data_IF_241049362128
#
_entry.id   IF_241049362128
#
_cell.length_a   1.000
_cell.length_b   1.000
_cell.length_c   1.000
_cell.angle_alpha   90.00
_cell.angle_beta   90.00
_cell.angle_gamma   90.00
#
_symmetry.space_group_name_H-M   'P 1'
#
loop_
_entity.id
_entity.type
_entity.pdbx_description
1 polymer ?
#
# COMPACT_ATOMS: atom_id res chain seq x y z
N UNK A 1 -38.36 -0.67 15.27
CA UNK A 1 -37.12 -0.50 15.99
C UNK A 1 -35.94 -0.06 14.88
N UNK A 2 -35.44 1.23 14.80
CA UNK A 2 -34.87 1.22 13.32
C UNK A 2 -33.28 1.18 14.07
N UNK A 3 -32.48 0.48 13.13
CA UNK A 3 -31.39 0.06 12.90
C UNK A 3 -30.79 1.41 12.22
N UNK A 4 -30.17 2.22 13.41
CA UNK A 4 -29.27 3.19 12.63
C UNK A 4 -28.35 3.09 11.70
N UNK A 5 -28.70 3.42 10.21
CA UNK A 5 -27.30 3.48 9.66
C UNK A 5 -26.10 3.90 10.11
N UNK A 6 -25.16 3.63 10.98
CA UNK A 6 -23.80 4.49 11.15
C UNK A 6 -23.33 4.20 10.24
N UNK A 7 -23.54 5.33 9.04
CA UNK A 7 -22.56 5.88 7.89
C UNK A 7 -21.48 6.30 8.19
N UNK A 8 -20.30 5.79 8.74
CA UNK A 8 -19.25 6.42 9.25
C UNK A 8 -18.65 7.26 8.16
N UNK A 9 -19.07 8.39 8.63
CA UNK A 9 -18.42 9.11 7.66
C UNK A 9 -17.09 9.44 7.42
N UNK A 10 -16.54 8.29 7.37
CA UNK A 10 -14.73 8.89 7.34
C UNK A 10 -14.13 8.99 6.03
N UNK A 11 -13.87 9.73 5.67
CA UNK A 11 -12.84 10.38 4.24
C UNK A 11 -12.13 9.02 3.87
N UNK A 12 -12.74 8.27 2.71
CA UNK A 12 -11.68 7.24 2.27
C UNK A 12 -10.48 7.65 2.25
N UNK A 13 -9.76 6.54 2.75
CA UNK A 13 -8.25 6.55 2.83
C UNK A 13 -7.51 6.16 1.89
N UNK A 14 -6.51 6.05 1.57
CA UNK A 14 -5.39 5.65 0.47
C UNK A 14 -4.26 5.59 1.22
N UNK A 15 -3.49 4.75 1.43
CA UNK A 15 -2.47 4.19 2.16
C UNK A 15 -1.18 4.36 0.83
N UNK A 16 -0.40 5.09 0.53
CA UNK A 16 0.76 4.84 -0.39
C UNK A 16 1.67 4.22 0.09
N UNK A 17 2.87 3.05 -0.28
CA UNK A 17 4.23 2.50 0.44
C UNK A 17 4.88 4.15 -0.22
N UNK A 18 5.69 4.19 0.63
CA UNK A 18 7.13 5.41 0.23
C UNK A 18 8.16 4.85 0.78
N UNK A 19 8.89 5.57 -0.49
CA UNK A 19 10.40 5.31 -0.42
C UNK A 19 10.93 6.45 -0.88
N UNK A 20 12.10 7.21 0.13
CA UNK A 20 12.64 8.52 -0.54
C UNK A 20 13.37 8.58 -1.60
N UNK A 21 13.71 7.29 -2.16
CA UNK A 21 13.88 7.01 -3.57
C UNK A 21 13.09 7.13 -4.88
N UNK A 22 11.84 6.59 -3.90
CA UNK A 22 10.65 6.63 -5.58
C UNK A 22 9.84 8.00 -5.44
N UNK A 23 10.33 9.03 -4.26
CA UNK A 23 9.34 10.51 -4.44
C UNK A 23 8.66 10.60 -5.46
N UNK A 24 9.47 11.07 -6.23
CA UNK A 24 9.13 11.28 -7.88
C UNK A 24 8.07 10.37 -7.57
N UNK A 25 7.81 9.12 -8.11
CA UNK A 25 6.66 8.22 -8.16
C UNK A 25 5.70 8.64 -7.17
N UNK A 26 5.73 8.93 -6.18
CA UNK A 26 4.96 9.19 -5.19
C UNK A 26 4.13 10.11 -5.65
N UNK A 27 4.85 11.41 -6.01
CA UNK A 27 4.29 12.59 -6.20
C UNK A 27 3.21 12.47 -7.48
N UNK A 28 3.75 11.66 -8.18
CA UNK A 28 2.72 11.31 -10.10
C UNK A 28 1.62 10.51 -9.43
N UNK A 29 1.72 9.31 -8.51
CA UNK A 29 0.36 8.94 -7.75
C UNK A 29 -0.53 9.72 -7.16
N UNK A 30 0.05 10.87 -6.50
CA UNK A 30 -0.85 11.50 -5.70
C UNK A 30 -1.47 12.62 -6.47
N UNK A 31 -0.97 13.03 -7.40
CA UNK A 31 -1.29 13.92 -8.59
C UNK A 31 -2.27 13.15 -9.41
N UNK A 32 -2.24 12.43 -9.41
CA UNK A 32 -3.29 11.57 -10.34
C UNK A 32 -4.68 10.66 -9.90
N UNK A 33 -4.26 10.47 -8.05
CA UNK A 33 -5.43 10.39 -7.42
C UNK A 33 -6.20 11.68 -7.59
N UNK A 34 -5.39 12.74 -7.15
CA UNK A 34 -6.07 14.23 -7.21
C UNK A 34 -7.03 14.56 -8.13
N UNK A 35 -6.36 14.52 -8.92
CA UNK A 35 -6.68 14.89 -10.22
C UNK A 35 -8.16 14.07 -11.22
N UNK A 36 -8.10 12.43 -10.71
CA UNK A 36 -9.54 11.74 -11.38
C UNK A 36 -10.59 11.93 -10.43
N UNK A 37 -9.83 11.72 -9.20
CA UNK A 37 -11.16 11.76 -7.91
C UNK A 37 -12.18 12.37 -7.89
N UNK A 38 -13.84 11.91 -7.60
CA UNK A 38 -15.35 12.66 -8.03
C UNK A 38 -15.55 12.96 -6.42
N UNK A 39 -14.61 12.63 -5.33
CA UNK A 39 -14.78 13.03 -4.14
C UNK A 39 -13.35 13.15 -3.28
N UNK A 40 -13.19 14.33 -2.32
CA UNK A 40 -12.17 14.06 -1.41
C UNK A 40 -11.37 12.80 -1.09
N UNK A 41 -10.09 12.82 -0.83
CA UNK A 41 -9.85 11.55 -0.58
C UNK A 41 -8.26 11.95 0.33
N UNK A 42 -8.27 11.22 1.40
CA UNK A 42 -7.37 11.66 2.22
C UNK A 42 -5.93 10.26 1.59
N UNK A 43 -5.02 10.90 1.06
CA UNK A 43 -3.62 10.12 1.00
C UNK A 43 -2.72 10.34 1.85
N UNK A 44 -1.96 8.84 2.15
CA UNK A 44 -0.77 8.57 3.42
C UNK A 44 -0.18 8.00 3.09
N UNK A 45 1.16 8.70 2.96
CA UNK A 45 2.39 7.80 2.36
C UNK A 45 2.57 7.37 3.73
N UNK A 46 3.25 6.16 4.27
CA UNK A 46 3.73 5.17 4.54
C UNK A 46 5.12 5.51 4.83
N UNK A 47 5.30 6.55 5.72
CA UNK A 47 6.91 6.84 5.66
C UNK A 47 7.51 6.07 6.72
N UNK A 48 8.52 5.52 7.18
CA UNK A 48 9.30 4.24 7.48
C UNK A 48 9.45 5.28 8.78
N UNK A 49 10.31 6.01 8.47
CA UNK A 49 10.67 7.24 10.00
C UNK A 49 9.99 7.78 11.15
N UNK A 50 8.61 8.05 10.19
CA UNK A 50 7.34 8.47 10.83
C UNK A 50 6.75 7.50 11.02
N UNK A 51 6.68 6.44 11.13
CA UNK A 51 6.20 4.96 11.54
C UNK A 51 6.98 4.73 12.65
N UNK A 52 8.03 4.69 12.79
CA UNK A 52 9.34 3.99 13.46
C UNK A 52 9.22 5.44 14.81
N UNK A 53 9.05 6.50 14.24
CA UNK A 53 9.19 7.59 15.89
C UNK A 53 7.44 7.15 16.64
N UNK A 54 6.26 6.89 15.99
CA UNK A 54 5.61 6.29 16.52
C UNK A 54 5.26 4.98 17.65
N UNK A 55 6.32 4.48 16.85
CA UNK A 55 6.75 3.00 17.83
C UNK A 55 6.24 2.05 16.79
N UNK A 56 5.47 2.44 15.82
CA UNK A 56 4.51 1.36 15.06
C UNK A 56 5.57 0.62 14.12
N UNK A 57 6.58 0.78 13.89
CA UNK A 57 7.60 0.01 12.96
C UNK A 57 9.09 -0.21 13.84
N UNK A 58 9.27 -1.33 14.27
CA UNK A 58 10.48 -1.24 15.39
C UNK A 58 11.56 -2.61 14.10
N UNK A 59 10.84 -3.26 12.93
CA UNK A 59 12.40 -4.22 12.42
C UNK A 59 13.48 -3.31 12.33
N UNK A 60 13.99 -3.41 12.42
CA UNK A 60 15.89 -3.20 11.93
C UNK A 60 16.20 -3.64 11.00
N UNK A 61 16.71 -2.91 9.99
CA UNK A 61 17.66 -2.99 9.16
C UNK A 61 19.31 -2.95 9.19
N UNK A 62 19.64 -3.60 8.39
CA UNK A 62 21.34 -3.68 8.03
C UNK A 62 21.27 -3.72 6.42
N UNK A 63 23.26 -3.19 6.32
CA UNK A 63 23.42 -3.34 4.97
C UNK A 63 24.25 -4.11 4.40
N UNK A 64 23.95 -5.54 4.11
CA UNK A 64 25.17 -6.37 3.56
C UNK A 64 24.91 -6.89 2.48
N UNK A 65 26.59 -6.88 1.91
CA UNK A 65 26.46 -6.96 0.62
C UNK A 65 26.23 -5.76 -0.20
N UNK A 66 26.10 -4.14 0.04
CA UNK A 66 25.26 -3.64 -0.74
C UNK A 66 23.87 -3.41 -0.94
N UNK A 67 23.27 -4.92 -0.15
CA UNK A 67 21.95 -4.58 -0.04
C UNK A 67 21.19 -4.32 1.33
N UNK A 68 20.00 -3.82 1.70
CA UNK A 68 19.15 -4.02 2.72
C UNK A 68 18.77 -5.14 2.97
N UNK A 69 19.05 -5.55 4.18
CA UNK A 69 18.30 -6.82 4.81
C UNK A 69 17.75 -6.69 6.38
N UNK A 70 16.70 -7.18 6.27
CA UNK A 70 15.83 -7.32 8.20
C UNK A 70 17.22 -7.79 9.07
N UNK A 71 16.82 -7.47 9.84
CA UNK A 71 18.45 -7.94 11.12
C UNK A 71 17.44 -9.23 11.60
N UNK A 72 15.91 -9.24 11.87
CA UNK A 72 15.48 -10.50 11.75
C UNK A 72 15.37 -11.84 11.40
N UNK A 73 15.53 -11.75 9.59
CA UNK A 73 15.19 -13.29 9.47
C UNK A 73 16.49 -13.22 7.89
N UNK A 74 17.07 -12.08 7.71
CA UNK A 74 18.38 -11.32 7.58
C UNK A 74 18.32 -12.07 5.72
N UNK A 75 16.77 -11.50 5.39
CA UNK A 75 16.37 -11.57 3.97
C UNK A 75 16.26 -9.96 3.50
N UNK A 76 16.69 -10.45 2.16
CA UNK A 76 17.19 -9.01 1.48
C UNK A 76 16.09 -8.35 1.59
N UNK A 77 15.37 -7.01 1.49
CA UNK A 77 13.87 -6.04 0.88
C UNK A 77 14.18 -5.13 -0.42
N UNK A 78 14.16 -4.65 -0.98
CA UNK A 78 13.52 -3.67 -1.80
C UNK A 78 13.16 -2.33 -1.67
N UNK A 79 12.18 -2.10 -0.60
CA UNK A 79 11.81 -1.10 -0.85
C UNK A 79 10.97 -0.59 0.72
N UNK A 80 10.83 0.53 1.37
CA UNK A 80 11.01 0.57 2.91
C UNK A 80 9.79 0.38 2.92
N UNK A 81 9.01 0.14 2.04
CA UNK A 81 7.68 -0.26 2.37
C UNK A 81 6.85 -1.86 2.01
N UNK A 82 8.23 -2.60 2.03
CA UNK A 82 8.05 -3.87 1.94
C UNK A 82 6.91 -4.40 3.46
N UNK A 83 7.54 -4.25 4.54
CA UNK A 83 6.62 -4.79 5.46
C UNK A 83 5.68 -3.62 6.36
N UNK A 84 5.59 -2.46 6.24
CA UNK A 84 4.88 -1.27 6.83
C UNK A 84 3.33 -1.51 6.17
N UNK A 85 3.54 -1.69 4.61
CA UNK A 85 1.86 -2.49 4.41
C UNK A 85 1.12 -2.93 5.19
N UNK A 86 1.99 -3.95 5.97
CA UNK A 86 0.93 -4.40 6.68
C UNK A 86 0.36 -4.27 7.97
N UNK A 87 0.58 -3.12 8.25
CA UNK A 87 0.23 -2.33 9.64
C UNK A 87 -0.93 -1.38 9.06
N UNK A 88 -1.08 -1.21 7.53
CA UNK A 88 -2.37 -0.44 7.22
C UNK A 88 -3.86 -1.12 7.92
N UNK A 89 -4.25 -1.78 8.37
CA UNK A 89 -5.55 -2.36 9.02
C UNK A 89 -5.63 -1.33 10.51
N UNK A 90 -4.28 -1.58 11.27
CA UNK A 90 -4.11 -1.53 12.54
C UNK A 90 -3.85 0.39 12.44
N UNK A 91 -3.58 0.93 11.52
CA UNK A 91 -3.62 2.26 11.40
C UNK A 91 -4.87 2.72 10.84
N UNK A 92 -5.70 2.23 10.45
CA UNK A 92 -6.78 2.63 9.91
C UNK A 92 -7.88 2.36 11.10
N UNK A 93 -7.18 1.62 12.12
CA UNK A 93 -8.43 1.11 13.25
C UNK A 93 -9.04 0.23 12.83
N UNK A 94 -8.56 -0.83 12.07
CA UNK A 94 -9.40 -1.77 11.80
C UNK A 94 -11.00 -1.33 11.84
N UNK A 95 -11.11 -0.56 10.88
CA UNK A 95 -12.45 0.21 10.83
C UNK A 95 -12.47 0.73 9.61
N UNK A 96 -14.17 0.83 8.68
CA UNK A 96 -13.89 0.97 7.32
C UNK A 96 -13.11 0.59 6.27
N UNK A 97 -13.25 0.81 4.85
CA UNK A 97 -12.23 0.48 4.09
C UNK A 97 -11.61 1.55 3.97
N UNK A 98 -9.70 0.77 3.60
CA UNK A 98 -8.88 1.47 3.10
C UNK A 98 -8.01 0.87 2.14
N UNK A 99 -7.59 1.89 1.12
CA UNK A 99 -6.60 1.12 -0.02
C UNK A 99 -5.26 1.23 0.05
N UNK A 100 -4.34 0.33 0.24
CA UNK A 100 -2.99 0.48 -0.06
C UNK A 100 -2.92 0.39 -1.42
N UNK A 101 -1.74 1.01 -1.88
CA UNK A 101 -0.94 1.17 -3.50
C UNK A 101 0.40 1.17 -3.02
N UNK A 102 0.91 0.38 -3.57
CA UNK A 102 2.65 0.29 -4.57
C UNK A 102 2.56 2.25 -4.99
N UNK A 103 3.63 2.92 -4.72
CA UNK A 103 3.84 4.34 -5.05
C UNK A 103 4.35 4.61 -6.48
N UNK A 104 4.91 3.18 -7.28
CA UNK A 104 5.00 3.29 -8.35
C UNK A 104 3.37 2.68 -9.41
N UNK A 105 2.56 3.54 -9.12
CA UNK A 105 1.16 3.30 -10.07
C UNK A 105 0.72 4.63 -10.33
N UNK A 106 -0.32 4.52 -11.02
CA UNK A 106 -1.07 5.40 -11.81
C UNK A 106 -2.12 5.25 -11.93
N UNK A 107 -3.18 6.12 -11.44
CA UNK A 107 -5.08 6.47 -11.93
C UNK A 107 -4.80 6.89 -12.94
N UNK A 108 -5.66 6.06 -13.78
CA UNK A 108 -6.34 6.67 -14.85
C UNK A 108 -7.94 6.69 -14.73
N UNK A 109 -8.30 6.73 -13.55
CA UNK A 109 -10.04 6.33 -13.55
C UNK A 109 -9.89 7.22 -12.46
N UNK A 110 -11.65 6.93 -11.84
CA UNK A 110 -11.62 7.84 -10.40
C UNK A 110 -11.56 6.23 -9.49
N UNK A 111 -11.23 7.04 -8.90
CA UNK A 111 -10.65 5.71 -7.27
C UNK A 111 -11.89 5.55 -6.12
N UNK A 112 -12.84 6.68 -6.39
CA UNK A 112 -14.47 6.58 -5.65
C UNK A 112 -15.01 5.32 -6.29
N UNK A 113 -15.15 4.58 -7.53
CA UNK A 113 -15.67 3.96 -8.28
C UNK A 113 -14.95 2.35 -7.30
N UNK A 114 -14.02 2.46 -7.02
CA UNK A 114 -13.47 1.28 -6.45
C UNK A 114 -13.69 1.33 -5.23
N UNK A 115 -14.04 2.24 -4.15
CA UNK A 115 -14.56 2.64 -2.63
C UNK A 115 -16.25 2.31 -3.17
N UNK A 116 -16.67 2.79 -3.89
CA UNK A 116 -17.96 1.93 -4.29
C UNK A 116 -18.66 0.74 -4.26
N UNK A 117 -17.66 0.16 -5.55
CA UNK A 117 -17.59 -1.49 -5.69
C UNK A 117 -17.37 -2.49 -4.63
N UNK A 118 -16.86 -2.00 -3.76
CA UNK A 118 -15.93 -2.98 -2.33
C UNK A 118 -16.95 -2.02 -0.89
N UNK A 119 -17.86 -1.49 -1.44
CA UNK A 119 -18.55 -0.69 0.25
C UNK A 119 -19.50 -2.07 0.74
N UNK A 120 -19.61 -2.70 -0.01
CA UNK A 120 -20.74 -4.22 0.34
C UNK A 120 -19.85 -5.32 0.54
N UNK A 121 -18.68 -4.80 0.11
CA UNK A 121 -17.62 -6.44 -0.25
C UNK A 121 -17.32 -6.51 1.68
N UNK A 122 -17.67 -7.80 2.15
CA UNK A 122 -17.54 -8.49 3.89
C UNK A 122 -16.18 -8.87 3.92
N UNK A 123 -15.15 -9.30 3.26
CA UNK A 123 -13.72 -9.54 2.92
C UNK A 123 -13.13 -8.52 3.93
N UNK A 124 -11.95 -9.20 4.55
CA UNK A 124 -11.13 -8.51 5.39
C UNK A 124 -9.88 -7.75 4.67
N UNK A 125 -9.45 -8.67 3.40
CA UNK A 125 -8.59 -7.79 2.36
C UNK A 125 -9.19 -8.63 1.12
N UNK A 126 -9.00 -7.54 0.55
CA UNK A 126 -9.40 -7.75 -0.72
C UNK A 126 -8.27 -7.11 -1.51
N UNK A 127 -7.23 -8.13 -3.17
CA UNK A 127 -6.62 -7.75 -3.72
C UNK A 127 -6.50 -8.05 -5.39
N UNK A 128 -6.09 -7.25 -5.96
CA UNK A 128 -5.96 -7.15 -7.09
C UNK A 128 -5.92 -8.34 -7.75
N UNK A 129 -5.99 -9.55 -8.53
CA UNK A 129 -5.92 -11.07 -8.93
C UNK A 129 -4.90 -10.38 -10.50
N UNK A 130 -3.76 -11.10 -10.38
CA UNK A 130 -3.03 -10.86 -11.99
C UNK A 130 -3.63 -12.30 -12.78
N UNK A 131 -3.92 -12.14 -13.45
CA UNK A 131 -3.62 -13.81 -14.22
C UNK A 131 -2.30 -13.44 -15.33
N UNK A 132 -1.42 -12.98 -14.97
CA UNK A 132 -0.25 -12.53 -15.25
C UNK A 132 1.02 -14.18 -15.04
N UNK A 133 1.21 -14.58 -16.44
CA UNK A 133 2.68 -15.42 -17.29
C UNK A 133 3.84 -14.61 -17.50
N UNK A 134 4.61 -14.24 -16.34
CA UNK A 134 5.75 -13.63 -16.70
C UNK A 134 6.82 -14.14 -18.07
N UNK A 135 7.40 -13.16 -18.73
CA UNK A 135 7.83 -13.47 -19.89
C UNK A 135 9.68 -13.91 -19.41
N UNK A 136 9.96 -12.74 -18.91
CA UNK A 136 11.27 -12.86 -17.88
C UNK A 136 11.00 -14.56 -16.92
N UNK A 137 12.27 -14.97 -16.79
CA UNK A 137 12.42 -15.75 -15.73
C UNK A 137 13.00 -15.85 -15.09
N UNK A 138 13.66 -14.37 -14.36
CA UNK A 138 14.14 -13.77 -13.26
C UNK A 138 13.69 -12.36 -13.14
N UNK A 139 13.68 -11.85 -11.94
CA UNK A 139 13.20 -10.51 -11.51
C UNK A 139 14.58 -9.54 -11.61
N UNK A 140 14.32 -8.13 -11.42
CA UNK A 140 15.76 -7.18 -11.29
C UNK A 140 16.49 -7.61 -10.24
N UNK A 141 16.02 -8.17 -9.44
CA UNK A 141 17.32 -8.77 -8.85
C UNK A 141 17.97 -9.72 -8.96
N UNK A 142 17.89 -10.73 -9.71
CA UNK A 142 18.63 -11.83 -10.16
C UNK A 142 17.98 -12.72 -9.36
N UNK A 143 16.85 -13.16 -9.02
CA UNK A 143 16.09 -13.93 -8.26
C UNK A 143 14.91 -14.84 -9.61
N UNK A 144 14.45 -15.75 -9.51
CA UNK A 144 13.61 -16.25 -10.02
C UNK A 144 12.03 -15.83 -9.82
N UNK A 145 11.42 -15.72 -10.98
CA UNK A 145 10.68 -15.04 -10.65
C UNK A 145 8.98 -15.87 -10.28
N UNK A 146 8.21 -15.38 -9.75
CA UNK A 146 7.13 -16.20 -9.14
C UNK A 146 6.08 -16.25 -9.52
N UNK A 147 5.58 -17.35 -9.76
CA UNK A 147 3.98 -17.24 -10.78
C UNK A 147 3.22 -17.02 -9.21
N UNK A 148 2.23 -16.57 -9.43
CA UNK A 148 0.92 -16.64 -8.46
C UNK A 148 0.16 -17.51 -8.85
N UNK A 149 -0.38 -18.60 -8.32
CA UNK A 149 -1.34 -19.32 -8.62
C UNK A 149 -2.92 -18.34 -8.77
#
# INVERSE_FOLDING_TARGET
>A
MSSGDNNNNRMPTIYVGYDDKEKLYYDVLKYSIEKYASAPVNIVPLKQDSLRLSGLYRRSKKVLDGKQVDVFDSKPFSTEFSFSRFLVPFINMHEGMALFMDCDMYMRSDVMELFNRLSNCRDAISCVQHNYMPKEKTKMDGKPQTIYP
#
